data_IF_321751939604
#
_entry.id   IF_321751939604
#
_cell.length_a   1.000
_cell.length_b   1.000
_cell.length_c   1.000
_cell.angle_alpha   90.00
_cell.angle_beta   90.00
_cell.angle_gamma   90.00
#
_symmetry.space_group_name_H-M   'P 1'
#
loop_
_entity.id
_entity.type
_entity.pdbx_description
1 polymer ?
#
# COMPACT_ATOMS: atom_id res chain seq x y z
N UNK A 1 17.59 -14.30 -9.74
CA UNK A 1 16.12 -13.60 -9.41
C UNK A 1 16.46 -13.56 -8.14
N UNK A 2 15.91 -11.56 -8.03
CA UNK A 2 15.54 -11.08 -6.91
C UNK A 2 14.56 -10.66 -6.03
N UNK A 3 14.31 -10.87 -4.81
CA UNK A 3 12.55 -10.52 -4.31
C UNK A 3 13.11 -10.06 -2.80
N UNK A 4 12.17 -8.84 -3.28
CA UNK A 4 12.35 -8.03 -2.51
C UNK A 4 10.97 -8.17 -1.05
N UNK A 5 11.17 -8.14 0.10
CA UNK A 5 10.42 -8.59 1.25
C UNK A 5 10.23 -7.48 2.12
N UNK A 6 8.82 -6.75 2.19
CA UNK A 6 8.74 -5.96 3.45
C UNK A 6 7.45 -6.21 3.91
N UNK A 7 6.96 -5.17 4.73
CA UNK A 7 5.82 -5.01 5.75
C UNK A 7 5.79 -4.08 6.50
N UNK A 8 4.89 -3.73 7.04
CA UNK A 8 4.48 -2.38 8.19
C UNK A 8 4.63 -3.53 9.93
N UNK A 9 3.79 -4.21 9.81
CA UNK A 9 4.33 -5.27 11.13
C UNK A 9 5.67 -4.94 11.99
N UNK A 10 6.64 -4.61 10.96
CA UNK A 10 7.68 -4.52 11.23
C UNK A 10 8.89 -6.17 10.86
N UNK A 11 10.51 -5.32 11.31
CA UNK A 11 11.38 -6.41 10.57
C UNK A 11 11.08 -7.95 11.49
N UNK A 12 10.74 -8.14 12.56
CA UNK A 12 10.64 -9.02 13.76
C UNK A 12 9.17 -10.12 13.35
N UNK A 13 8.30 -9.15 12.56
CA UNK A 13 6.79 -9.98 12.44
C UNK A 13 7.08 -11.41 11.77
N UNK A 14 6.12 -12.67 12.41
CA UNK A 14 6.27 -13.91 12.29
C UNK A 14 5.59 -13.82 10.78
N UNK A 15 4.72 -13.08 10.53
CA UNK A 15 4.18 -12.59 8.73
C UNK A 15 5.40 -12.72 7.68
N UNK A 16 6.00 -11.76 8.12
CA UNK A 16 7.56 -11.33 7.56
C UNK A 16 8.27 -12.39 7.42
N UNK A 17 8.92 -13.32 8.63
CA UNK A 17 9.88 -14.44 8.81
C UNK A 17 9.12 -15.54 7.50
N UNK A 18 7.70 -15.68 7.95
CA UNK A 18 7.46 -17.07 7.17
C UNK A 18 7.21 -16.86 5.73
N UNK A 19 6.90 -15.05 5.11
CA UNK A 19 6.76 -15.29 3.73
C UNK A 19 8.16 -14.98 3.11
N UNK A 20 8.99 -14.63 4.33
CA UNK A 20 10.91 -14.80 3.33
C UNK A 20 11.02 -16.03 3.55
N UNK A 21 10.99 -16.85 4.40
CA UNK A 21 11.48 -18.06 4.40
C UNK A 21 10.94 -18.73 3.13
N UNK A 22 9.50 -18.83 2.42
CA UNK A 22 8.86 -19.24 1.57
C UNK A 22 9.56 -19.21 0.03
N UNK A 23 9.76 -17.59 0.00
CA UNK A 23 9.97 -16.82 -1.55
C UNK A 23 11.59 -17.27 -1.32
N UNK A 24 12.46 -17.86 -0.35
CA UNK A 24 13.64 -18.17 -0.42
C UNK A 24 13.89 -19.86 -1.45
N UNK A 25 12.56 -20.09 -1.86
CA UNK A 25 12.63 -21.25 -2.80
C UNK A 25 12.46 -21.02 -3.74
N UNK A 26 11.91 -19.61 -4.57
CA UNK A 26 12.17 -19.37 -5.57
C UNK A 26 13.36 -18.65 -6.16
N UNK A 27 13.61 -17.10 -5.26
CA UNK A 27 14.59 -16.84 -5.73
C UNK A 27 15.45 -16.11 -4.45
N UNK A 28 16.64 -15.26 -4.61
CA UNK A 28 17.43 -14.67 -3.86
C UNK A 28 16.71 -13.47 -3.01
N UNK A 29 16.52 -13.93 -1.70
CA UNK A 29 15.36 -12.84 -0.84
C UNK A 29 16.22 -11.78 -0.36
N UNK A 30 15.50 -10.61 -0.25
CA UNK A 30 16.36 -9.32 0.65
C UNK A 30 15.09 -9.07 1.06
N UNK A 31 15.06 -8.67 2.45
CA UNK A 31 14.16 -8.27 3.73
C UNK A 31 14.91 -6.69 3.59
N UNK A 32 13.92 -6.07 3.59
CA UNK A 32 14.00 -4.62 4.23
C UNK A 32 12.86 -3.98 4.75
N UNK A 33 12.81 -4.07 5.83
CA UNK A 33 11.38 -3.52 6.73
C UNK A 33 11.47 -2.46 7.77
N UNK A 34 10.70 -1.64 8.15
CA UNK A 34 10.58 -0.93 9.41
C UNK A 34 11.15 -1.88 11.01
N UNK A 35 12.07 -0.96 11.62
CA UNK A 35 12.90 -1.66 13.11
C UNK A 35 11.36 -1.65 13.91
N UNK A 36 10.31 -1.61 13.52
CA UNK A 36 8.95 -1.59 14.87
C UNK A 36 7.83 -1.49 13.59
N UNK A 37 7.00 -1.89 14.45
CA UNK A 37 5.55 -1.81 13.89
C UNK A 37 5.11 -0.38 13.72
N UNK A 38 4.53 0.33 12.11
CA UNK A 38 4.30 1.11 11.37
C UNK A 38 2.22 1.46 11.42
N UNK A 39 1.73 0.60 11.97
CA UNK A 39 0.49 0.18 12.11
C UNK A 39 -0.42 1.95 11.07
N UNK A 40 -1.31 1.92 9.88
CA UNK A 40 -1.78 2.97 9.52
C UNK A 40 -1.10 3.90 9.07
N UNK A 41 -0.11 3.84 8.46
CA UNK A 41 1.35 4.54 8.09
C UNK A 41 0.92 5.52 6.70
N UNK A 42 -0.41 4.99 6.24
CA UNK A 42 -0.76 4.93 4.59
C UNK A 42 0.33 5.02 3.63
N UNK A 43 0.49 5.99 2.85
CA UNK A 43 1.94 6.38 1.40
C UNK A 43 2.38 7.08 2.39
N UNK A 44 2.79 7.04 3.54
CA UNK A 44 3.62 8.43 3.67
C UNK A 44 5.43 7.88 3.79
N UNK A 45 6.15 9.04 3.50
CA UNK A 45 7.50 9.19 3.19
C UNK A 45 8.16 9.81 4.23
N UNK A 46 9.21 9.47 4.58
CA UNK A 46 10.06 10.43 5.64
C UNK A 46 10.57 11.28 5.38
N UNK A 47 10.35 12.96 4.81
CA UNK A 47 11.54 13.93 4.31
C UNK A 47 12.01 14.64 5.27
N UNK A 48 12.07 14.40 6.49
CA UNK A 48 12.36 15.55 7.29
C UNK A 48 12.90 15.94 8.51
N UNK A 49 13.65 14.36 8.14
CA UNK A 49 14.91 13.56 9.44
C UNK A 49 15.36 12.05 8.43
N UNK A 50 16.60 11.95 9.37
CA UNK A 50 17.36 11.16 8.48
C UNK A 50 16.97 10.10 8.55
N UNK A 51 16.81 8.65 7.76
CA UNK A 51 16.43 7.45 7.78
C UNK A 51 17.81 6.60 8.38
N UNK A 52 18.10 5.73 9.01
CA UNK A 52 18.74 4.99 10.44
C UNK A 52 18.51 3.21 9.30
N UNK A 53 19.53 2.66 8.27
CA UNK A 53 19.32 1.22 8.43
C UNK A 53 20.59 0.32 9.31
N UNK A 54 19.86 -0.25 9.92
CA UNK A 54 21.13 -1.53 10.12
C UNK A 54 20.67 -2.57 9.70
N UNK A 55 21.45 -3.73 9.41
CA UNK A 55 22.18 -4.55 8.99
C UNK A 55 22.04 -5.50 9.84
N UNK A 56 20.89 -6.72 9.94
CA UNK A 56 20.94 -7.73 10.89
C UNK A 56 21.44 -9.09 10.26
N UNK A 57 21.01 -9.41 8.99
CA UNK A 57 22.05 -10.54 8.48
C UNK A 57 22.06 -10.29 6.93
N UNK A 58 22.68 -11.16 6.38
CA UNK A 58 22.76 -11.21 4.55
C UNK A 58 21.75 -10.51 4.00
N UNK A 59 21.42 -9.75 3.70
CA UNK A 59 20.48 -9.12 2.61
C UNK A 59 19.03 -9.04 3.67
N UNK A 60 18.83 -8.97 4.99
CA UNK A 60 18.38 -8.32 5.97
C UNK A 60 18.65 -6.86 6.65
N UNK A 61 17.92 -6.08 6.30
CA UNK A 61 18.32 -4.90 7.48
C UNK A 61 16.76 -4.38 7.79
N UNK A 62 16.93 -3.29 8.87
CA UNK A 62 15.56 -2.74 9.58
C UNK A 62 16.06 -1.32 9.68
N UNK A 63 14.62 -0.75 9.36
CA UNK A 63 14.82 1.57 8.36
C UNK A 63 14.00 1.59 9.97
N UNK A 64 14.54 2.57 10.26
CA UNK A 64 13.70 3.81 11.40
C UNK A 64 12.64 4.50 10.52
N UNK A 65 12.35 3.96 9.53
CA UNK A 65 11.57 4.58 8.40
C UNK A 65 10.21 3.81 8.10
N UNK A 66 9.33 4.43 7.24
CA UNK A 66 7.98 3.40 7.24
C UNK A 66 7.91 2.50 6.06
N UNK A 67 7.08 1.67 5.83
CA UNK A 67 6.99 0.50 4.70
C UNK A 67 7.85 1.03 3.04
N UNK A 68 7.14 2.46 3.22
CA UNK A 68 7.60 2.97 1.99
C UNK A 68 8.82 3.54 1.90
N UNK A 69 9.52 3.75 3.16
CA UNK A 69 10.73 4.27 3.05
C UNK A 69 11.96 3.04 3.13
N UNK A 70 11.65 1.98 3.36
CA UNK A 70 12.19 0.69 3.26
C UNK A 70 11.86 0.17 1.64
N UNK A 71 11.19 0.52 1.16
CA UNK A 71 11.22 -0.14 -0.18
C UNK A 71 11.79 1.00 -1.49
N UNK A 72 11.74 2.24 -0.90
CA UNK A 72 12.55 3.35 -1.57
C UNK A 72 14.09 2.92 -1.48
N UNK A 73 14.55 2.86 -0.12
CA UNK A 73 15.78 2.61 0.17
C UNK A 73 16.30 1.15 -0.22
N UNK A 74 15.90 0.60 -0.03
CA UNK A 74 16.15 -0.80 -1.09
C UNK A 74 16.36 -0.96 -2.31
N UNK A 75 15.16 -0.28 -3.05
CA UNK A 75 15.56 -0.59 -4.92
C UNK A 75 15.76 0.43 -5.09
N UNK A 76 16.53 1.96 -4.75
CA UNK A 76 17.19 2.70 -4.87
C UNK A 76 18.55 3.20 -3.99
N UNK A 77 19.07 2.31 -3.35
CA UNK A 77 20.61 2.19 -2.77
C UNK A 77 21.07 0.90 -1.92
N UNK A 78 20.28 0.16 -1.53
CA UNK A 78 20.51 -1.01 -0.65
C UNK A 78 20.82 -2.20 -1.78
N UNK A 79 19.67 -2.47 -2.31
CA UNK A 79 19.44 -3.69 -3.42
C UNK A 79 21.36 -3.40 -4.43
N UNK A 80 21.86 -4.13 -5.28
CA UNK A 80 22.90 -4.08 -6.12
C UNK A 80 21.79 -3.87 -7.51
N UNK A 81 20.96 -4.30 -7.74
CA UNK A 81 19.76 -3.98 -9.26
C UNK A 81 19.16 -4.34 -8.70
N UNK A 82 17.65 -3.23 -9.33
CA UNK A 82 16.48 -3.18 -8.81
C UNK A 82 15.85 -5.13 -8.90
N UNK A 83 15.24 -5.35 -7.68
CA UNK A 83 13.86 -6.92 -7.56
C UNK A 83 13.48 -7.03 -8.95
N UNK A 84 13.55 -8.32 -9.27
CA UNK A 84 12.76 -8.49 -10.12
C UNK A 84 10.98 -8.80 -9.68
N UNK A 85 11.00 -8.99 -8.33
CA UNK A 85 9.77 -8.97 -7.64
C UNK A 85 9.52 -8.21 -5.65
N UNK A 86 8.57 -7.54 -5.98
CA UNK A 86 8.37 -7.04 -4.17
C UNK A 86 6.88 -7.70 -3.86
N UNK A 87 7.34 -8.36 -2.94
CA UNK A 87 5.83 -8.60 -1.40
C UNK A 87 6.17 -7.35 -0.48
N UNK A 88 4.95 -7.23 -0.42
CA UNK A 88 4.73 -6.39 1.33
C UNK A 88 3.65 -7.63 1.87
N UNK A 89 3.98 -7.86 3.42
CA UNK A 89 3.73 -8.60 4.37
C UNK A 89 4.11 -10.10 4.81
N UNK A 90 3.44 -10.61 5.16
CA UNK A 90 2.08 -11.22 5.27
C UNK A 90 1.78 -10.10 6.68
N UNK A 91 0.95 -9.74 6.50
CA UNK A 91 -0.02 -8.54 7.02
C UNK A 91 -1.11 -9.43 8.68
N UNK A 92 -1.19 -8.74 9.46
CA UNK A 92 -1.94 -9.23 10.27
C UNK A 92 -3.38 -8.47 10.21
N UNK A 93 -4.29 -9.29 10.03
CA UNK A 93 -5.47 -8.26 9.50
C UNK A 93 -5.62 -8.42 7.96
N UNK A 94 -6.70 -8.22 7.20
CA UNK A 94 -7.38 -8.31 5.53
C UNK A 94 -6.89 -6.30 5.47
N UNK A 95 -6.49 -6.53 4.35
CA UNK A 95 -6.62 -5.15 3.66
C UNK A 95 -7.54 -4.76 2.51
N UNK A 96 -9.04 -4.52 2.87
CA UNK A 96 -9.80 -4.68 2.05
C UNK A 96 -10.57 -3.31 1.61
N UNK A 97 -11.38 -3.38 0.40
CA UNK A 97 -12.02 -2.66 -0.32
C UNK A 97 -11.53 -0.81 0.71
N UNK A 98 -11.60 -0.01 0.69
CA UNK A 98 -11.43 1.55 1.26
C UNK A 98 -10.02 1.14 2.31
N UNK A 99 -10.16 0.46 3.08
CA UNK A 99 -8.94 0.23 3.83
C UNK A 99 -7.30 -0.25 3.46
N UNK A 100 -7.13 -0.32 1.69
CA UNK A 100 -6.40 -0.29 1.32
C UNK A 100 -5.94 1.34 1.07
N UNK A 101 -6.35 2.37 1.01
CA UNK A 101 -5.84 3.86 0.99
C UNK A 101 -4.87 4.20 2.55
N UNK A 102 -5.08 3.41 3.72
CA UNK A 102 -4.67 3.59 5.34
C UNK A 102 -3.54 2.33 5.17
N UNK A 103 -3.55 1.74 4.38
CA UNK A 103 -2.70 0.60 4.79
C UNK A 103 -1.42 0.62 4.43
N UNK A 104 -0.20 0.30 5.64
CA UNK A 104 1.49 0.83 4.76
C UNK A 104 1.77 -0.76 4.28
N UNK A 105 1.18 -1.97 4.14
CA UNK A 105 1.23 -2.85 3.51
C UNK A 105 1.35 -2.77 1.79
N UNK A 106 -0.32 -2.56 1.71
CA UNK A 106 -0.58 -2.22 0.49
C UNK A 106 0.12 -0.82 -0.37
N UNK A 107 0.74 0.02 0.47
CA UNK A 107 1.41 1.28 -0.02
C UNK A 107 2.49 1.09 0.35
N UNK A 108 3.58 0.12 0.59
CA UNK A 108 4.97 -0.27 0.02
C UNK A 108 4.78 -1.24 -1.18
N UNK A 109 3.52 -2.08 -1.49
CA UNK A 109 3.31 -2.34 -3.24
C UNK A 109 3.06 -1.49 -3.97
N UNK A 110 2.19 -0.47 -3.58
CA UNK A 110 2.20 0.87 -4.39
C UNK A 110 3.26 1.02 -4.83
N UNK A 111 4.52 1.57 -3.99
CA UNK A 111 5.33 2.41 -4.13
C UNK A 111 6.84 1.51 -4.76
N UNK A 112 6.88 0.01 -5.09
CA UNK A 112 7.24 -0.32 -5.49
C UNK A 112 6.91 -0.65 -7.07
N UNK A 113 5.74 -0.60 -7.36
CA UNK A 113 5.16 -0.38 -8.85
C UNK A 113 5.46 1.07 -9.49
N UNK A 114 5.00 1.71 -8.03
CA UNK A 114 5.85 3.69 -8.97
C UNK A 114 7.32 3.09 -9.03
N UNK A 115 8.27 2.67 -8.83
CA UNK A 115 9.48 1.94 -8.82
C UNK A 115 9.57 1.32 -10.23
N UNK A 116 9.10 0.97 -10.86
CA UNK A 116 8.86 -0.15 -11.90
C UNK A 116 9.20 -1.30 -11.79
N UNK A 117 8.84 -2.07 -9.77
CA UNK A 117 8.85 -3.13 -9.90
C UNK A 117 7.69 -3.57 -9.75
N UNK A 118 7.41 -5.14 -10.15
CA UNK A 118 6.22 -6.03 -10.21
C UNK A 118 5.82 -6.27 -8.61
N UNK A 119 4.69 -6.03 -8.13
CA UNK A 119 4.86 -5.77 -6.59
C UNK A 119 3.10 -6.77 -6.11
N UNK A 120 3.31 -6.76 -4.93
CA UNK A 120 2.40 -7.68 -4.44
C UNK A 120 2.29 -7.27 -3.14
N UNK A 121 0.88 -6.60 -2.21
CA UNK A 121 0.59 -6.88 -1.03
C UNK A 121 -0.15 -7.90 -0.43
N UNK A 122 0.19 -8.97 0.62
CA UNK A 122 -0.06 -9.76 1.25
C UNK A 122 -0.69 -9.92 2.71
N UNK A 123 -1.95 -9.75 2.73
CA UNK A 123 -2.78 -9.72 3.88
C UNK A 123 -3.55 -11.33 4.58
N UNK A 124 -3.32 -11.41 5.26
CA UNK A 124 -4.29 -12.74 6.01
C UNK A 124 -4.97 -12.17 7.51
N UNK A 125 -6.35 -12.49 6.98
CA UNK A 125 -7.82 -12.71 7.91
C UNK A 125 -7.27 -13.24 9.23
N UNK A 126 -7.76 -12.72 10.08
CA UNK A 126 -8.18 -13.29 11.23
C UNK A 126 -7.44 -12.68 13.16
N UNK A 127 -7.47 -12.64 13.99
CA UNK A 127 -7.14 -12.86 15.61
C UNK A 127 -6.81 -13.66 15.83
N UNK A 128 -5.69 -13.32 16.69
CA UNK A 128 -5.06 -14.54 17.64
C UNK A 128 -4.05 -15.47 16.53
N UNK A 129 -4.37 -16.93 16.63
CA UNK A 129 -3.56 -17.66 16.25
C UNK A 129 -3.45 -17.81 14.49
N UNK A 130 -2.25 -17.27 13.58
CA UNK A 130 -2.42 -17.00 11.94
C UNK A 130 -1.86 -18.14 11.62
N UNK A 131 -2.77 -18.77 10.27
CA UNK A 131 -2.21 -19.75 9.34
C UNK A 131 -0.91 -19.26 8.40
N UNK A 132 0.02 -18.70 9.05
CA UNK A 132 0.70 -17.66 7.95
C UNK A 132 1.58 -18.95 6.89
N UNK A 133 1.63 -20.20 7.16
CA UNK A 133 1.94 -21.11 6.05
C UNK A 133 1.09 -21.19 4.75
N UNK A 134 -0.48 -21.32 5.04
CA UNK A 134 -1.54 -21.42 4.49
C UNK A 134 -1.45 -20.02 3.67
N UNK A 135 -1.02 -18.82 4.07
CA UNK A 135 -0.78 -17.26 3.71
C UNK A 135 0.50 -17.81 2.67
N UNK A 136 1.71 -17.56 3.05
CA UNK A 136 2.97 -17.82 2.39
C UNK A 136 2.98 -18.99 1.03
N UNK A 137 2.24 -20.17 1.24
CA UNK A 137 2.10 -21.29 -0.12
C UNK A 137 1.11 -20.34 -1.09
N UNK A 138 0.01 -19.49 -1.05
CA UNK A 138 -0.73 -18.75 -1.82
C UNK A 138 0.03 -17.98 -2.27
N UNK A 139 0.82 -17.11 -1.54
CA UNK A 139 2.02 -15.55 -2.03
C UNK A 139 2.72 -16.46 -2.82
N UNK A 140 3.60 -17.53 -2.94
CA UNK A 140 4.28 -17.84 -3.22
C UNK A 140 3.67 -18.71 -4.67
N UNK A 141 2.23 -18.91 -4.87
CA UNK A 141 1.47 -19.51 -6.59
C UNK A 141 1.73 -18.45 -6.95
N UNK A 142 0.91 -17.12 -6.17
CA UNK A 142 0.72 -15.88 -7.10
C UNK A 142 2.17 -15.41 -7.63
N UNK A 143 2.96 -15.39 -6.38
CA UNK A 143 4.41 -15.20 -7.23
C UNK A 143 4.98 -15.30 -8.25
N UNK A 144 4.94 -16.66 -8.15
CA UNK A 144 5.65 -17.67 -9.46
C UNK A 144 5.11 -16.93 -10.88
N UNK A 145 3.11 -16.87 -10.74
CA UNK A 145 2.64 -16.26 -12.05
C UNK A 145 3.06 -15.12 -12.59
N UNK A 146 2.94 -14.24 -11.05
CA UNK A 146 3.96 -12.22 -11.68
C UNK A 146 4.93 -12.67 -12.16
N UNK A 147 6.22 -13.39 -11.98
CA UNK A 147 7.59 -13.24 -12.50
C UNK A 147 7.06 -14.43 -14.20
N UNK A 148 6.53 -14.77 -14.19
CA UNK A 148 6.53 -15.77 -15.92
C UNK A 148 5.74 -15.14 -16.77
N UNK A 149 4.27 -14.16 -15.89
CA UNK A 149 3.37 -13.57 -17.04
C UNK A 149 3.59 -12.01 -17.00
N UNK A 150 4.37 -11.41 -15.96
CA UNK A 150 3.97 -9.87 -15.83
C UNK A 150 3.27 -9.24 -14.80
N UNK A 151 3.01 -8.13 -14.78
CA UNK A 151 1.63 -7.81 -14.64
C UNK A 151 1.65 -6.67 -15.68
N UNK A 152 0.33 -6.12 -15.72
CA UNK A 152 -0.14 -4.77 -16.87
C UNK A 152 0.73 -3.65 -15.97
N UNK A 153 1.16 -2.33 -16.78
CA UNK A 153 1.54 -1.58 -16.26
C UNK A 153 0.69 -0.78 -15.36
N UNK A 154 1.55 0.20 -14.38
CA UNK A 154 1.04 0.40 -13.21
C UNK A 154 -0.21 -0.38 -12.02
N UNK A 155 0.16 -1.71 -12.10
CA UNK A 155 -0.61 -2.35 -11.49
C UNK A 155 -0.19 -3.46 -10.57
N UNK A 156 -0.86 -3.65 -9.56
CA UNK A 156 -0.23 -4.39 -8.43
C UNK A 156 -1.07 -5.12 -7.91
N UNK A 157 -0.82 -6.23 -7.23
CA UNK A 157 -1.67 -7.40 -6.59
C UNK A 157 -2.20 -7.44 -5.36
N UNK A 158 -3.34 -6.87 -4.66
CA UNK A 158 -3.59 -6.98 -3.32
C UNK A 158 -4.24 -8.28 -3.21
N UNK A 159 -3.83 -9.29 -2.11
CA UNK A 159 -4.00 -10.58 -1.90
C UNK A 159 -4.23 -10.53 -0.76
N UNK A 160 -5.72 -11.22 -0.24
CA UNK A 160 -6.21 -11.35 0.75
C UNK A 160 -6.57 -12.76 1.27
N UNK A 161 -5.92 -13.38 2.40
CA UNK A 161 -6.15 -14.35 2.40
C UNK A 161 -6.99 -14.52 3.86
N UNK A 162 -8.35 -15.84 3.83
CA UNK A 162 -8.69 -16.20 4.96
C UNK A 162 -7.67 -16.64 5.46
N UNK A 163 -8.22 -16.83 7.33
CA UNK A 163 -7.21 -17.95 8.21
C UNK A 163 -7.61 -19.10 8.49
N UNK A 164 -7.41 -19.81 7.52
CA UNK A 164 -7.75 -20.98 7.56
C UNK A 164 -6.32 -22.03 7.31
N UNK A 165 -6.62 -23.13 7.27
CA UNK A 165 -5.45 -24.43 6.81
C UNK A 165 -5.41 -24.31 5.39
N UNK A 166 -4.53 -24.47 5.35
CA UNK A 166 -4.43 -24.63 3.81
C UNK A 166 -5.32 -25.33 3.08
N UNK A 167 -5.57 -26.58 3.30
CA UNK A 167 -6.99 -27.46 2.83
C UNK A 167 -8.33 -27.14 3.08
N UNK A 168 -8.59 -26.24 3.90
CA UNK A 168 -10.05 -25.59 4.03
C UNK A 168 -10.38 -24.49 3.44
N UNK A 169 -9.40 -24.12 2.36
CA UNK A 169 -9.46 -22.62 1.53
C UNK A 169 -9.96 -23.08 -0.03
N UNK A 170 -11.04 -22.42 0.12
CA UNK A 170 -11.75 -22.98 -1.12
C UNK A 170 -11.17 -22.72 -2.70
N UNK A 171 -10.10 -21.92 -2.49
CA UNK A 171 -9.35 -21.50 -4.06
C UNK A 171 -8.98 -19.79 -3.82
N UNK A 172 -9.08 -19.39 -5.06
CA UNK A 172 -8.68 -18.08 -5.16
C UNK A 172 -9.69 -17.34 -5.84
N UNK A 173 -10.37 -16.22 -5.94
CA UNK A 173 -11.31 -15.68 -6.72
C UNK A 173 -10.33 -14.08 -7.44
N UNK A 174 -10.58 -13.36 -8.53
CA UNK A 174 -10.48 -12.40 -8.65
C UNK A 174 -11.45 -11.83 -8.01
N UNK A 175 -11.52 -10.33 -7.45
CA UNK A 175 -12.35 -9.48 -6.59
C UNK A 175 -12.16 -8.17 -7.36
N UNK A 176 -12.76 -7.28 -6.79
CA UNK A 176 -12.98 -5.89 -6.89
C UNK A 176 -12.99 -5.65 -5.19
N UNK A 177 -12.74 -4.40 -5.47
CA UNK A 177 -12.39 -3.81 -3.89
C UNK A 177 -13.62 -3.16 -3.23
N UNK A 178 -14.38 -3.35 -2.69
CA UNK A 178 -15.91 -3.38 -1.45
C UNK A 178 -15.34 -2.18 -1.29
N UNK A 179 -16.93 -1.63 -0.69
CA UNK A 179 -17.31 0.06 -0.20
C UNK A 179 -17.18 -0.50 1.69
N UNK A 180 -16.75 -0.07 2.36
CA UNK A 180 -16.26 0.18 3.67
C UNK A 180 -17.83 0.73 4.41
N UNK A 181 -18.67 0.27 4.85
CA UNK A 181 -19.48 1.83 5.70
C UNK A 181 -19.25 1.53 7.15
N UNK A 182 -19.32 2.72 7.82
CA UNK A 182 -19.23 3.00 9.56
C UNK A 182 -20.16 3.08 10.16
N UNK A 183 -20.58 2.13 11.19
CA UNK A 183 -21.83 2.74 12.15
C UNK A 183 -21.25 3.38 13.32
N UNK A 184 -21.71 4.39 13.52
CA UNK A 184 -21.01 4.98 14.85
C UNK A 184 -19.48 5.11 14.79
N UNK A 185 -18.63 5.84 13.77
CA UNK A 185 -17.17 5.88 13.95
C UNK A 185 -16.52 6.72 14.77
N UNK A 186 -17.10 7.43 15.72
CA UNK A 186 -16.46 8.43 16.83
C UNK A 186 -17.04 7.65 17.58
N UNK A 187 -16.72 7.91 19.01
CA UNK A 187 -16.74 7.06 20.33
C UNK A 187 -16.13 7.86 21.63
N UNK A 188 -17.19 8.58 21.79
CA UNK A 188 -16.40 10.09 22.88
C UNK A 188 -16.98 9.21 24.04
N UNK A 189 -15.78 9.52 25.17
CA UNK A 189 -15.47 9.20 26.46
C UNK A 189 -14.88 10.27 27.04
N UNK A 190 -14.60 10.02 28.54
CA UNK A 190 -14.28 11.03 29.41
C UNK A 190 -13.32 10.33 30.04
N UNK A 191 -12.05 10.94 30.43
CA UNK A 191 -10.71 10.78 31.16
C UNK A 191 -10.99 10.80 32.82
N UNK A 192 -10.01 10.16 33.56
CA UNK A 192 -10.20 10.16 35.02
C UNK A 192 -9.70 12.09 35.59
N UNK A 193 -9.72 12.51 34.45
CA UNK A 193 -9.28 14.08 34.88
C UNK A 193 -10.72 15.14 33.95
N UNK A 194 -11.80 14.38 34.01
CA UNK A 194 -12.86 15.32 33.40
C UNK A 194 -12.70 16.04 32.07
N UNK A 195 -11.42 15.34 31.48
CA UNK A 195 -11.44 15.84 29.46
C UNK A 195 -11.97 14.80 28.91
N UNK A 196 -12.52 15.28 28.31
CA UNK A 196 -13.26 14.42 26.55
C UNK A 196 -12.32 14.32 26.02
N UNK A 197 -12.47 12.71 25.52
CA UNK A 197 -11.44 12.30 23.82
C UNK A 197 -12.10 11.72 23.37
N UNK A 198 -11.74 11.02 22.21
CA UNK A 198 -12.53 10.38 21.11
C UNK A 198 -11.48 9.35 20.35
N UNK A 199 -12.67 8.14 20.23
CA UNK A 199 -11.83 7.34 19.76
C UNK A 199 -12.30 7.26 17.96
N UNK A 200 -11.48 6.85 16.89
CA UNK A 200 -12.06 6.85 16.02
C UNK A 200 -11.71 5.45 15.55
N UNK A 201 -13.41 4.63 16.05
CA UNK A 201 -13.63 3.14 15.98
C UNK A 201 -14.59 2.68 15.66
N UNK A 202 -15.48 2.68 14.70
CA UNK A 202 -16.63 2.22 14.82
C UNK A 202 -16.61 0.67 15.45
N UNK A 203 -17.60 0.70 15.87
CA UNK A 203 -18.34 -0.78 16.74
C UNK A 203 -19.00 -1.53 15.86
N UNK A 204 -19.45 -1.29 14.45
CA UNK A 204 -19.55 -2.24 13.31
C UNK A 204 -18.89 -2.01 12.01
N UNK A 205 -18.71 -2.81 11.34
CA UNK A 205 -17.95 -2.59 10.17
C UNK A 205 -19.24 -3.20 9.50
N UNK A 206 -19.52 -2.76 8.06
CA UNK A 206 -20.86 -3.44 7.13
C UNK A 206 -20.10 -3.45 5.65
N UNK A 207 -19.70 -4.23 4.94
CA UNK A 207 -18.99 -4.14 3.59
C UNK A 207 -20.76 -4.03 2.56
N UNK A 208 -20.33 -3.39 1.44
CA UNK A 208 -21.12 -3.39 0.12
C UNK A 208 -21.07 -4.89 -0.74
N UNK A 209 -22.16 -5.78 -0.23
CA UNK A 209 -22.20 -6.90 -1.13
C UNK A 209 -22.42 -6.60 -2.54
N UNK A 210 -21.50 -7.42 -3.19
CA UNK A 210 -21.19 -7.77 -4.76
C UNK A 210 -20.73 -9.32 -4.90
N UNK A 211 -20.98 -9.83 -5.80
CA UNK A 211 -21.08 -11.10 -6.34
C UNK A 211 -19.33 -11.26 -6.50
N UNK A 212 -18.68 -9.95 -7.22
CA UNK A 212 -17.31 -9.76 -6.79
C UNK A 212 -16.27 -9.42 -5.79
N UNK A 213 -17.06 -8.96 -4.42
CA UNK A 213 -16.28 -8.46 -3.92
C UNK A 213 -15.25 -9.08 -2.78
N UNK A 214 -14.56 -7.99 -2.79
CA UNK A 214 -12.67 -9.19 -1.71
C UNK A 214 -13.49 -9.50 -0.22
N UNK A 215 -14.36 -8.28 0.21
CA UNK A 215 -14.59 -9.22 1.58
C UNK A 215 -15.34 -10.18 1.15
N UNK A 216 -16.49 -10.60 0.46
CA UNK A 216 -17.37 -11.33 -0.02
C UNK A 216 -16.40 -12.98 -0.89
N UNK A 217 -15.25 -12.61 -1.29
CA UNK A 217 -14.52 -14.03 -1.09
C UNK A 217 -13.69 -14.20 0.24
N UNK A 218 -13.46 -13.51 1.09
CA UNK A 218 -13.03 -13.79 2.70
C UNK A 218 -14.44 -14.82 3.53
N UNK A 219 -15.39 -13.95 2.82
CA UNK A 219 -16.40 -14.73 4.01
C UNK A 219 -16.30 -16.46 3.53
N UNK A 220 -16.29 -16.38 2.42
CA UNK A 220 -16.66 -17.50 1.29
C UNK A 220 -15.43 -18.74 1.94
N UNK A 221 -14.45 -18.46 2.37
CA UNK A 221 -13.16 -18.74 2.64
C UNK A 221 -12.29 -18.70 1.18
N UNK A 222 -12.66 -18.05 0.65
CA UNK A 222 -11.45 -18.14 -0.88
C UNK A 222 -10.56 -17.11 -1.02
N UNK A 223 -9.52 -16.64 -1.30
CA UNK A 223 -8.28 -15.81 -1.10
C UNK A 223 -9.03 -14.89 -2.01
N UNK A 224 -8.75 -13.77 -2.07
CA UNK A 224 -9.11 -12.15 -2.84
C UNK A 224 -7.58 -11.96 -3.31
N UNK A 225 -8.05 -11.88 -4.82
CA UNK A 225 -6.72 -11.26 -5.61
C UNK A 225 -7.41 -10.17 -6.22
N UNK A 226 -7.28 -9.51 -6.13
CA UNK A 226 -7.65 -7.89 -6.54
C UNK A 226 -6.35 -7.32 -7.40
N UNK A 227 -6.60 -6.83 -8.15
CA UNK A 227 -5.60 -6.10 -9.36
C UNK A 227 -5.81 -4.58 -8.88
N UNK A 228 -5.18 -3.62 -8.14
CA UNK A 228 -5.20 -2.16 -7.91
C UNK A 228 -4.38 -1.52 -8.89
N UNK A 229 -4.89 -0.75 -9.68
CA UNK A 229 -4.28 0.54 -10.20
C UNK A 229 -4.24 1.77 -9.80
N UNK A 230 -2.57 2.17 -10.34
CA UNK A 230 -2.23 3.44 -9.63
C UNK A 230 -2.35 4.50 -10.10
N UNK A 231 -3.11 4.59 -11.60
CA UNK A 231 -3.62 6.04 -12.02
C UNK A 231 -5.32 5.96 -11.45
N UNK A 232 -5.18 6.96 -10.27
CA UNK A 232 -6.18 7.48 -10.10
C UNK A 232 -7.17 8.31 -10.46
N UNK A 233 -6.76 8.93 -11.82
CA UNK A 233 -7.60 9.99 -12.56
C UNK A 233 -9.03 8.79 -13.02
N UNK A 234 -10.16 9.73 -12.50
CA UNK A 234 -11.32 9.44 -13.55
C UNK A 234 -11.66 9.74 -14.78
N UNK A 235 -10.75 8.72 -15.78
CA UNK A 235 -10.80 9.23 -17.23
C UNK A 235 -12.06 9.08 -17.62
N UNK A 236 -13.28 8.43 -17.52
CA UNK A 236 -14.43 8.68 -17.72
C UNK A 236 -15.44 10.10 -17.44
N UNK A 237 -14.82 10.88 -16.49
CA UNK A 237 -15.29 12.05 -16.54
C UNK A 237 -14.17 12.97 -16.57
N UNK A 238 -13.39 13.05 -17.43
CA UNK A 238 -12.78 14.43 -18.15
C UNK A 238 -13.48 15.60 -18.84
N UNK A 239 -14.14 14.54 -19.59
CA UNK A 239 -15.39 15.15 -20.89
C UNK A 239 -16.44 16.30 -20.12
N UNK A 240 -16.74 16.08 -18.94
CA UNK A 240 -17.38 16.45 -18.16
C UNK A 240 -16.64 17.68 -17.38
N UNK A 241 -15.74 17.55 -16.91
CA UNK A 241 -14.78 19.01 -16.36
C UNK A 241 -13.93 19.47 -17.27
N UNK A 242 -13.90 19.38 -18.93
CA UNK A 242 -13.10 19.79 -19.71
C UNK A 242 -14.20 20.86 -19.97
N UNK A 243 -15.55 21.01 -19.53
CA UNK A 243 -16.24 22.26 -19.91
C UNK A 243 -15.67 23.47 -18.99
N UNK A 244 -15.58 23.25 -17.69
CA UNK A 244 -14.45 24.30 -16.82
C UNK A 244 -13.50 24.79 -17.59
N UNK A 245 -13.14 24.52 -18.11
CA UNK A 245 -12.07 25.25 -18.64
C UNK A 245 -12.40 26.41 -19.54
N UNK A 246 -13.22 27.34 -19.44
CA UNK A 246 -14.15 28.24 -19.94
C UNK A 246 -14.16 29.15 -18.59
N UNK A 247 -13.71 28.65 -17.43
CA UNK A 247 -13.54 29.75 -16.73
C UNK A 247 -12.47 30.99 -16.76
N UNK A 248 -12.48 31.54 -17.43
CA UNK A 248 -11.49 32.67 -17.86
C UNK A 248 -11.04 33.06 -16.47
N UNK A 249 -9.51 33.51 -16.63
CA UNK A 249 -9.26 34.23 -15.24
C UNK A 249 -9.86 35.80 -15.46
N UNK A 250 -10.28 36.51 -14.27
CA UNK A 250 -10.99 37.46 -14.43
C UNK A 250 -9.39 38.61 -14.88
N UNK A 251 -10.06 39.44 -15.80
CA UNK A 251 -9.22 40.07 -17.15
C UNK A 251 -8.00 40.72 -16.01
N UNK A 252 -6.78 40.24 -16.74
CA UNK A 252 -5.44 40.87 -16.56
C UNK A 252 -5.44 42.43 -16.99
N UNK A 253 -5.96 43.13 -16.12
CA UNK A 253 -5.74 44.41 -17.13
C UNK A 253 -4.65 44.89 -17.95
N UNK A 254 -4.49 44.96 -19.09
CA UNK A 254 -3.39 45.50 -19.72
C UNK A 254 -3.16 46.35 -19.01
N UNK A 255 -2.08 46.69 -18.29
CA UNK A 255 -0.80 47.70 -17.53
C UNK A 255 -0.45 47.76 -18.78
N UNK A 256 -1.09 48.60 -20.35
CA UNK A 256 -0.10 49.24 -20.86
C UNK A 256 1.04 50.69 -20.14
N UNK A 257 1.64 50.10 -19.66
CA UNK A 257 2.53 50.94 -19.29
C UNK A 257 3.54 51.91 -20.13
N UNK A 258 3.00 53.34 -20.09
CA UNK A 258 3.32 54.09 -21.53
C UNK A 258 4.69 54.78 -20.59
N UNK A 259 5.74 53.99 -21.07
CA UNK A 259 7.08 54.54 -21.17
C UNK A 259 7.17 55.61 -22.07
N UNK A 260 7.00 57.08 -21.89
CA UNK A 260 7.29 58.14 -22.23
C UNK A 260 8.78 58.38 -21.99
N UNK A 261 10.12 58.11 -22.95
CA UNK A 261 10.87 58.54 -22.90
C UNK A 261 11.40 60.30 -22.06
N UNK A 262 12.69 60.35 -21.14
CA UNK A 262 12.42 61.13 -20.20
C UNK A 262 13.77 62.06 -21.78
N UNK A 263 13.41 63.19 -22.39
CA UNK A 263 14.31 63.94 -22.70
C UNK A 263 15.39 64.74 -22.00
N UNK A 264 16.64 63.99 -22.48
CA UNK A 264 18.16 64.64 -22.23
C UNK A 264 17.90 66.51 -22.49
N UNK A 265 17.59 66.90 -21.22
CA UNK A 265 18.00 68.90 -21.54
C UNK A 265 19.85 68.22 -21.12
N UNK A 266 20.65 69.14 -22.02
CA UNK A 266 22.06 69.33 -21.36
C UNK A 266 21.71 71.21 -21.36
N UNK A 267 22.42 71.35 -20.53
CA UNK A 267 23.06 73.05 -20.23
C UNK A 267 23.77 72.87 -18.78
#
# INVERSE_FOLDING_TARGET
MRILVTNDDGIHSPGLTVLAKALSRVGEVWVVAPDRERTAAAHAVTLHKPLRVQQLGTRVYAVSGTPVDCVNLAVLKLLPTPPDLLLSGINRGVNLGDDVLYSGTVSAAMEGTILGVPSMAVSQEGQGQFHFDAGARYAVRIARLILKEGLPDETLVNLNIPNRPFRSITGVRVTCLSRRRFDNPIIEKIDPHGRTYYWIAGTRISWSRSKDADYEAIEQGAVSLTPIHLDTTHHGALDRFRKWETVRRPNARRVTASLKPKSKQRS
#
